data_IF_209749540038
#
_entry.id   IF_209749540038
#
_cell.length_a   1.000
_cell.length_b   1.000
_cell.length_c   1.000
_cell.angle_alpha   90.00
_cell.angle_beta   90.00
_cell.angle_gamma   90.00
#
_symmetry.space_group_name_H-M   'P 1'
#
loop_
_entity.id
_entity.type
_entity.pdbx_description
1 polymer ?
#
# COMPACT_ATOMS: atom_id res chain seq x y z
N UNK A 1 -41.98 10.32 -21.10
CA UNK A 1 -41.08 9.55 -22.09
C UNK A 1 -39.70 9.16 -21.22
N UNK A 2 -39.72 7.80 -20.97
CA UNK A 2 -38.76 7.49 -20.26
C UNK A 2 -37.33 7.49 -20.69
N UNK A 3 -36.31 8.21 -20.49
CA UNK A 3 -35.08 7.70 -21.08
C UNK A 3 -34.25 6.80 -20.78
N UNK A 4 -34.28 5.60 -21.58
CA UNK A 4 -33.27 4.56 -21.07
C UNK A 4 -32.12 4.25 -20.92
N UNK A 5 -31.47 4.43 -19.76
CA UNK A 5 -30.19 4.57 -19.45
C UNK A 5 -29.46 3.50 -20.20
N UNK A 6 -28.80 3.79 -21.55
CA UNK A 6 -28.14 2.86 -22.39
C UNK A 6 -26.80 2.60 -21.80
N UNK A 7 -27.49 1.41 -21.16
CA UNK A 7 -25.94 0.45 -20.85
C UNK A 7 -24.96 -0.05 -21.78
N UNK A 8 -23.78 -0.04 -21.48
CA UNK A 8 -22.90 -0.35 -22.47
C UNK A 8 -22.99 -1.64 -22.17
N UNK A 9 -23.44 -2.73 -23.25
CA UNK A 9 -23.06 -3.86 -22.97
C UNK A 9 -21.81 -4.99 -23.58
N UNK A 10 -21.73 -6.00 -22.91
CA UNK A 10 -20.56 -6.96 -23.86
C UNK A 10 -20.93 -7.31 -25.51
N UNK A 11 -20.61 -6.79 -26.42
CA UNK A 11 -20.53 -7.18 -28.05
C UNK A 11 -21.33 -6.24 -28.27
N UNK A 12 -21.61 -5.26 -27.59
CA UNK A 12 -22.38 -4.08 -28.32
C UNK A 12 -20.95 -3.63 -29.25
N UNK A 13 -21.54 -2.96 -30.27
CA UNK A 13 -20.92 -2.32 -31.33
C UNK A 13 -20.26 -0.48 -31.02
N UNK A 14 -19.72 -0.35 -31.15
CA UNK A 14 -19.30 1.61 -30.83
C UNK A 14 -18.65 2.19 -31.97
N UNK A 15 -19.31 2.78 -32.35
CA UNK A 15 -18.83 3.72 -33.62
C UNK A 15 -17.89 5.23 -33.37
N UNK A 16 -17.17 5.53 -33.63
CA UNK A 16 -15.89 6.76 -33.59
C UNK A 16 -15.52 7.06 -34.65
N UNK A 17 -15.66 8.56 -34.58
CA UNK A 17 -15.44 9.70 -35.22
C UNK A 17 -13.80 9.89 -34.92
N UNK A 18 -12.99 10.09 -35.83
CA UNK A 18 -11.52 10.43 -35.91
C UNK A 18 -11.55 12.29 -36.12
N UNK A 19 -11.15 12.84 -34.45
CA UNK A 19 -11.70 14.30 -34.32
C UNK A 19 -9.99 15.05 -35.37
N UNK A 20 -10.90 16.27 -35.49
CA UNK A 20 -10.43 16.90 -36.72
C UNK A 20 -8.49 17.61 -36.49
N UNK A 21 -8.44 17.46 -34.89
CA UNK A 21 -7.16 17.93 -34.38
C UNK A 21 -6.34 16.60 -34.26
N UNK A 22 -6.87 15.96 -35.16
CA UNK A 22 -5.75 14.32 -34.63
C UNK A 22 -4.41 14.30 -35.40
N UNK A 23 -3.24 14.54 -35.37
CA UNK A 23 -2.06 14.39 -35.86
C UNK A 23 -2.12 13.47 -37.10
N UNK A 24 -1.19 13.72 -38.04
CA UNK A 24 -0.99 13.17 -39.30
C UNK A 24 -0.57 11.61 -39.15
N UNK A 25 0.65 11.50 -38.20
CA UNK A 25 1.41 10.23 -38.43
C UNK A 25 0.71 9.40 -37.32
N UNK A 26 -0.62 9.61 -37.20
CA UNK A 26 -1.57 8.66 -36.08
C UNK A 26 -2.46 8.22 -37.38
N UNK A 27 -3.02 9.33 -37.88
CA UNK A 27 -4.03 8.66 -39.23
C UNK A 27 -2.97 8.11 -40.38
N UNK A 28 -1.34 7.96 -40.76
CA UNK A 28 -1.26 6.86 -41.21
C UNK A 28 -0.44 5.90 -40.85
N UNK A 29 -0.79 5.86 -39.52
CA UNK A 29 -0.30 4.57 -38.72
C UNK A 29 -1.78 3.60 -38.19
N UNK A 30 -3.16 4.89 -38.31
CA UNK A 30 -4.29 3.71 -38.60
C UNK A 30 -4.36 3.04 -40.03
N UNK A 31 -4.05 3.85 -41.53
CA UNK A 31 -4.23 3.30 -42.45
C UNK A 31 -2.99 2.34 -42.31
N UNK A 32 -2.31 2.34 -42.05
CA UNK A 32 -1.56 0.99 -42.29
C UNK A 32 -1.94 -0.23 -41.61
N UNK A 33 -2.27 0.15 -39.90
CA UNK A 33 -2.76 -1.30 -39.48
C UNK A 33 -4.25 -1.38 -40.39
N UNK A 34 -5.06 -0.42 -41.01
CA UNK A 34 -6.42 -1.06 -41.38
C UNK A 34 -5.66 -2.09 -42.75
N UNK A 35 -4.86 -1.74 -43.37
CA UNK A 35 -4.29 -2.34 -44.83
C UNK A 35 -3.28 -3.61 -44.37
N UNK A 36 -2.92 -3.80 -42.72
CA UNK A 36 -2.04 -4.88 -42.57
C UNK A 36 -3.60 -5.76 -42.21
N UNK A 37 -4.27 -5.58 -40.94
CA UNK A 37 -5.12 -5.93 -40.50
C UNK A 37 -6.42 -6.92 -40.92
N UNK A 38 -6.48 -5.92 -41.83
CA UNK A 38 -8.05 -6.00 -43.11
C UNK A 38 -9.23 -6.26 -41.96
N UNK A 39 -9.42 -7.51 -42.07
CA UNK A 39 -10.72 -8.11 -41.31
C UNK A 39 -10.75 -8.10 -39.69
N UNK A 40 -9.26 -8.15 -39.30
CA UNK A 40 -9.04 -8.36 -37.64
C UNK A 40 -9.15 -6.20 -37.33
N UNK A 41 -9.01 -5.48 -38.10
CA UNK A 41 -8.55 -4.19 -37.56
C UNK A 41 -9.87 -3.74 -36.33
N UNK A 42 -10.80 -4.19 -36.27
CA UNK A 42 -11.70 -3.69 -35.46
C UNK A 42 -11.26 -4.38 -33.95
N UNK A 43 -11.21 -5.68 -34.18
CA UNK A 43 -10.41 -6.22 -32.86
C UNK A 43 -9.45 -5.81 -32.32
N UNK A 44 -8.18 -5.20 -33.03
CA UNK A 44 -7.07 -4.99 -33.27
C UNK A 44 -7.41 -3.28 -32.16
N UNK A 45 -8.14 -2.38 -33.20
CA UNK A 45 -8.84 -0.88 -32.42
C UNK A 45 -9.68 -1.21 -30.72
N UNK A 46 -10.21 -1.92 -31.44
CA UNK A 46 -10.91 -2.81 -29.46
C UNK A 46 -9.85 -2.52 -28.22
N UNK A 47 -8.73 -3.30 -28.87
CA UNK A 47 -8.07 -3.57 -27.85
C UNK A 47 -7.01 -2.57 -27.49
N UNK A 48 -6.61 -1.05 -28.50
CA UNK A 48 -6.09 -0.25 -28.27
C UNK A 48 -6.91 0.53 -27.51
N UNK A 49 -8.05 0.92 -27.76
CA UNK A 49 -9.06 1.44 -26.78
C UNK A 49 -9.57 1.00 -25.09
N UNK A 50 -9.64 -0.45 -25.20
CA UNK A 50 -9.83 -1.12 -24.27
C UNK A 50 -8.26 -0.67 -22.91
N UNK A 51 -7.36 -0.72 -23.57
CA UNK A 51 -6.14 -0.48 -23.07
C UNK A 51 -5.65 1.24 -22.61
N UNK A 52 -6.21 1.81 -23.75
CA UNK A 52 -6.58 3.71 -23.04
C UNK A 52 -7.24 4.08 -22.05
N UNK A 53 -8.40 3.30 -22.00
CA UNK A 53 -9.27 3.13 -21.01
C UNK A 53 -8.89 2.48 -19.42
N UNK A 54 -8.01 1.67 -19.53
CA UNK A 54 -7.70 1.19 -18.48
C UNK A 54 -6.11 2.23 -17.78
N UNK A 55 -5.44 2.22 -18.76
CA UNK A 55 -4.73 3.70 -18.68
C UNK A 55 -4.98 5.23 -18.50
N UNK A 56 -6.16 5.38 -18.68
CA UNK A 56 -6.86 6.29 -18.25
C UNK A 56 -7.61 6.08 -17.12
N UNK A 57 -8.14 5.16 -16.21
CA UNK A 57 -8.81 4.56 -15.00
C UNK A 57 -7.75 4.19 -13.96
N UNK A 58 -6.61 4.36 -14.67
CA UNK A 58 -5.67 4.02 -13.82
C UNK A 58 -4.54 5.47 -13.42
N UNK A 59 -4.84 6.78 -14.09
CA UNK A 59 -4.08 7.47 -14.08
C UNK A 59 -4.86 8.16 -13.22
N UNK A 60 -6.67 7.95 -12.94
CA UNK A 60 -7.53 8.93 -12.59
C UNK A 60 -7.55 8.04 -10.87
N UNK A 61 -7.74 7.11 -10.61
CA UNK A 61 -7.29 6.89 -9.10
C UNK A 61 -5.31 6.85 -9.00
N UNK A 62 -5.09 8.02 -8.19
CA UNK A 62 -3.85 7.96 -7.49
C UNK A 62 -3.06 6.11 -6.88
N UNK A 63 -2.75 5.63 -8.09
CA UNK A 63 -2.16 4.53 -7.80
C UNK A 63 -1.26 4.16 -8.69
N UNK A 64 0.21 3.84 -7.63
CA UNK A 64 1.38 3.85 -7.73
C UNK A 64 1.09 2.23 -8.29
N UNK A 65 2.24 1.82 -9.25
CA UNK A 65 2.18 0.83 -10.15
C UNK A 65 3.73 0.58 -10.33
N UNK A 66 4.31 -0.48 -9.15
CA UNK A 66 5.84 -0.58 -8.83
C UNK A 66 5.65 -2.05 -10.05
N UNK A 67 6.44 -2.63 -10.88
CA UNK A 67 7.05 -3.46 -11.98
C UNK A 67 7.45 -4.54 -10.61
N UNK A 68 7.22 -5.40 -10.67
CA UNK A 68 8.29 -6.82 -9.76
C UNK A 68 9.68 -6.89 -10.75
N UNK A 69 10.78 -6.78 -10.29
CA UNK A 69 12.10 -7.36 -10.69
C UNK A 69 12.12 -8.73 -11.29
N UNK A 70 11.33 -9.38 -10.45
CA UNK A 70 11.73 -10.77 -10.67
C UNK A 70 10.12 -11.96 -10.28
N UNK A 71 10.47 -12.94 -10.82
CA UNK A 71 9.18 -14.10 -10.06
C UNK A 71 9.19 -14.29 -8.58
N UNK A 72 8.38 -13.84 -8.04
CA UNK A 72 7.94 -14.10 -6.66
C UNK A 72 7.43 -15.81 -6.11
N UNK A 73 8.00 -16.05 -5.43
CA UNK A 73 7.75 -17.26 -4.93
C UNK A 73 6.51 -17.40 -4.38
N UNK A 74 5.83 -18.46 -4.34
CA UNK A 74 4.11 -18.90 -3.80
C UNK A 74 3.92 -18.23 -2.59
N UNK A 75 5.32 -18.47 -1.91
CA UNK A 75 5.11 -17.61 -0.32
C UNK A 75 5.39 -15.90 -0.62
N UNK A 76 5.87 -15.47 -1.14
CA UNK A 76 6.31 -14.38 -1.35
C UNK A 76 5.06 -13.31 -2.38
N UNK A 77 4.56 -14.14 -2.45
CA UNK A 77 3.03 -14.13 -3.20
C UNK A 77 2.21 -13.62 -2.22
N UNK A 78 1.98 -14.60 -1.30
CA UNK A 78 0.98 -14.71 0.07
C UNK A 78 1.22 -14.03 0.57
N UNK A 79 2.74 -13.53 1.10
CA UNK A 79 2.98 -12.88 2.33
C UNK A 79 2.48 -10.91 1.41
N UNK A 80 3.03 -10.88 0.19
CA UNK A 80 2.28 -9.32 -0.38
C UNK A 80 0.58 -9.33 -0.63
N UNK A 81 -0.14 -10.51 -0.18
CA UNK A 81 -1.72 -10.60 -0.43
C UNK A 81 -2.00 -10.29 1.20
N UNK A 82 -1.05 -11.14 2.25
CA UNK A 82 -1.69 -10.69 3.54
C UNK A 82 -1.55 -9.32 4.05
N UNK A 83 -2.61 -8.80 4.40
CA UNK A 83 -3.16 -7.65 5.40
C UNK A 83 -2.03 -6.89 5.84
N UNK A 84 -1.14 -7.82 6.48
CA UNK A 84 0.07 -7.01 7.54
C UNK A 84 0.88 -6.72 6.56
N UNK A 85 1.11 -7.34 5.06
CA UNK A 85 2.12 -6.80 4.69
C UNK A 85 2.09 -5.80 3.70
N UNK A 86 0.81 -5.51 3.38
CA UNK A 86 0.24 -4.69 2.14
C UNK A 86 0.34 -3.14 3.54
N UNK A 87 -0.07 -3.14 4.69
CA UNK A 87 0.19 -2.16 5.24
C UNK A 87 1.65 -1.56 6.07
N UNK A 88 2.73 -2.71 5.99
CA UNK A 88 4.11 -2.70 6.16
C UNK A 88 4.48 -1.69 4.52
N UNK A 89 3.84 -1.90 3.45
CA UNK A 89 4.62 -1.68 1.88
C UNK A 89 3.87 -0.60 2.04
N UNK A 90 2.77 -0.10 2.40
CA UNK A 90 1.69 1.02 2.18
C UNK A 90 2.74 1.94 3.05
N UNK A 91 2.91 1.71 4.21
CA UNK A 91 3.71 2.82 4.97
C UNK A 91 5.19 3.09 4.52
N UNK A 92 5.72 2.68 4.06
CA UNK A 92 7.30 2.16 3.79
C UNK A 92 6.99 3.40 2.18
N UNK A 93 5.64 2.88 1.05
CA UNK A 93 5.69 3.92 -0.30
C UNK A 93 5.39 5.13 0.28
N UNK A 94 4.19 5.55 1.23
CA UNK A 94 4.27 6.65 2.10
C UNK A 94 5.82 7.65 2.62
N UNK A 95 6.24 6.94 3.48
CA UNK A 95 7.44 7.53 4.08
C UNK A 95 8.40 7.87 2.46
N UNK A 96 8.75 7.09 2.07
CA UNK A 96 9.77 7.76 0.66
C UNK A 96 8.79 8.90 -0.18
N UNK A 97 7.52 8.91 -0.32
CA UNK A 97 6.75 9.61 -1.04
C UNK A 97 6.75 11.31 -0.36
N UNK A 98 6.96 10.84 1.08
CA UNK A 98 7.02 12.35 1.91
C UNK A 98 8.38 12.91 1.82
N UNK A 99 9.83 11.95 2.12
CA UNK A 99 11.05 12.11 3.19
C UNK A 99 11.96 10.89 1.89
N UNK A 100 12.14 10.76 1.12
CA UNK A 100 13.25 9.82 0.42
C UNK A 100 14.76 9.53 1.36
N UNK A 101 15.15 10.32 2.12
CA UNK A 101 16.27 10.45 2.81
C UNK A 101 16.29 9.45 4.10
N UNK A 102 15.09 10.08 4.66
CA UNK A 102 14.57 9.26 5.94
C UNK A 102 14.30 8.05 5.39
N UNK A 103 13.43 7.96 4.48
CA UNK A 103 13.06 6.50 4.27
C UNK A 103 14.26 5.25 4.46
N UNK A 104 15.63 5.79 3.26
CA UNK A 104 16.67 5.02 2.97
C UNK A 104 17.62 4.87 4.54
N UNK A 105 17.19 5.21 5.46
CA UNK A 105 17.90 4.58 6.79
C UNK A 105 17.15 3.88 7.23
N UNK A 106 15.47 3.96 6.94
CA UNK A 106 15.03 3.17 7.47
C UNK A 106 14.54 1.64 7.04
N UNK A 107 15.02 2.16 5.67
CA UNK A 107 15.40 0.88 4.59
C UNK A 107 16.66 0.11 5.04
N UNK A 108 17.86 0.85 5.27
CA UNK A 108 18.73 0.22 5.83
C UNK A 108 19.37 0.09 7.06
N UNK A 109 18.24 -0.16 7.85
CA UNK A 109 18.25 -0.67 9.23
C UNK A 109 17.39 -2.05 9.14
N UNK A 110 16.66 -1.86 8.62
CA UNK A 110 15.64 -3.45 8.25
C UNK A 110 16.31 -4.04 7.22
N UNK A 111 17.00 -3.48 6.19
CA UNK A 111 17.72 -4.71 5.47
C UNK A 111 18.87 -5.11 6.00
N UNK A 112 19.87 -4.59 6.82
CA UNK A 112 21.38 -5.12 7.79
C UNK A 112 20.43 -5.31 8.82
N UNK A 113 20.80 -7.03 9.15
CA UNK A 113 20.59 -7.44 10.13
C UNK A 113 21.76 -6.83 11.55
N UNK A 114 22.35 -5.81 11.45
CA UNK A 114 23.38 -5.25 12.43
C UNK A 114 22.76 -4.06 13.23
N UNK A 115 23.51 -4.10 14.60
CA UNK A 115 23.06 -3.11 15.34
C UNK A 115 23.61 -1.57 14.71
N UNK A 116 22.54 -0.98 15.16
CA UNK A 116 22.44 0.54 14.54
C UNK A 116 23.83 1.38 15.47
N UNK A 117 24.64 1.16 14.81
CA UNK A 117 25.78 2.26 14.95
C UNK A 117 25.08 4.25 15.44
N UNK A 118 24.81 4.55 16.33
CA UNK A 118 24.25 5.43 16.44
C UNK A 118 24.97 6.69 15.68
N UNK A 119 24.31 7.41 14.67
CA UNK A 119 25.09 8.40 14.09
C UNK A 119 24.86 9.26 14.73
N UNK A 120 25.72 10.37 14.82
CA UNK A 120 25.62 11.66 15.79
C UNK A 120 24.58 12.55 15.47
N UNK A 121 24.05 12.19 16.81
CA UNK A 121 22.60 13.92 16.64
C UNK A 121 23.40 15.64 16.44
N UNK A 122 23.23 15.98 15.71
CA UNK A 122 23.96 17.36 15.40
C UNK A 122 23.63 17.80 16.90
N UNK A 123 24.78 18.55 17.95
CA UNK A 123 24.87 19.02 19.06
C UNK A 123 24.38 20.60 18.59
N UNK A 124 22.86 20.87 18.57
CA UNK A 124 21.83 22.36 18.58
C UNK A 124 22.86 22.48 20.12
N UNK A 125 23.77 23.62 20.05
CA UNK A 125 24.38 24.51 20.34
C UNK A 125 22.71 25.47 21.31
N UNK A 126 22.87 24.65 22.30
CA UNK A 126 21.56 25.12 23.63
C UNK A 126 22.18 26.19 24.60
N UNK A 127 22.04 27.50 24.25
CA UNK A 127 23.14 28.44 25.35
C UNK A 127 22.70 28.02 26.72
N UNK A 128 23.51 28.16 27.09
CA UNK A 128 23.91 27.87 28.97
C UNK A 128 22.11 28.25 30.11
N UNK A 129 21.79 27.50 30.57
CA UNK A 129 21.05 27.76 31.55
C UNK A 129 21.52 26.52 32.83
N UNK A 130 21.34 26.97 33.73
CA UNK A 130 22.19 26.09 34.82
C UNK A 130 21.42 24.93 35.71
N UNK A 131 22.45 23.94 35.72
CA UNK A 131 22.41 22.94 36.80
C UNK A 131 21.70 22.79 37.77
N UNK A 132 20.39 22.07 38.01
CA UNK A 132 19.72 21.87 38.77
C UNK A 132 19.38 20.26 38.65
N UNK A 133 19.43 19.30 39.82
CA UNK A 133 18.79 18.20 40.06
C UNK A 133 18.39 17.34 39.17
N UNK A 134 19.53 16.51 39.08
CA UNK A 134 19.36 14.91 38.50
C UNK A 134 18.09 14.15 39.50
N UNK A 135 16.93 13.86 38.44
CA UNK A 135 16.00 13.08 39.22
C UNK A 135 16.55 11.61 39.90
N UNK A 136 16.46 11.22 41.13
CA UNK A 136 16.72 10.16 41.86
C UNK A 136 15.95 8.69 40.94
N UNK A 137 16.83 8.03 40.16
CA UNK A 137 16.00 7.26 40.26
C UNK A 137 15.50 5.99 40.65
N UNK A 138 16.39 5.84 42.27
CA UNK A 138 16.22 4.58 43.08
C UNK A 138 15.13 5.25 44.06
N UNK A 139 14.12 6.71 43.74
CA UNK A 139 12.70 6.98 45.01
C UNK A 139 11.85 6.86 43.99
N UNK A 140 11.87 5.86 42.96
CA UNK A 140 10.52 5.63 42.52
C UNK A 140 9.97 4.33 42.97
N UNK A 141 8.70 4.38 44.03
CA UNK A 141 8.14 3.58 44.93
C UNK A 141 7.79 2.55 43.83
N UNK A 142 7.70 1.75 43.50
CA UNK A 142 6.55 0.55 42.42
C UNK A 142 5.42 0.14 43.06
N UNK A 143 5.40 -0.07 44.49
CA UNK A 143 4.68 -0.44 44.76
C UNK A 143 3.10 0.31 44.65
N UNK A 144 3.26 1.59 44.60
CA UNK A 144 2.25 2.47 44.22
C UNK A 144 1.30 1.91 42.50
N UNK A 145 2.04 0.79 41.87
CA UNK A 145 1.25 0.95 40.86
C UNK A 145 0.38 -0.34 40.66
N UNK A 146 -0.11 -1.04 41.92
CA UNK A 146 -0.86 -1.66 41.91
C UNK A 146 -2.36 -1.26 42.24
N UNK A 147 -2.24 -0.46 42.23
CA UNK A 147 -3.94 0.14 42.69
C UNK A 147 -4.51 0.73 41.89
N UNK A 148 -4.26 0.58 40.23
CA UNK A 148 -4.88 1.23 39.29
C UNK A 148 -6.04 0.66 38.73
N UNK A 149 -6.34 -0.83 39.33
CA UNK A 149 -7.32 -1.82 39.00
C UNK A 149 -8.55 -2.01 39.70
N UNK A 150 -9.22 -0.77 39.97
CA UNK A 150 -10.79 -1.20 40.47
C UNK A 150 -11.35 -0.07 40.35
N UNK A 151 -12.30 0.17 39.19
CA UNK A 151 -13.83 0.53 39.61
C UNK A 151 -14.52 0.28 37.68
N UNK A 152 -14.68 -0.81 37.47
CA UNK A 152 -15.89 -0.83 36.47
C UNK A 152 -16.85 -1.72 36.85
N UNK A 153 -17.58 -1.83 37.28
CA UNK A 153 -17.98 -3.33 37.89
C UNK A 153 -19.57 -3.63 36.58
N UNK A 154 -18.93 -4.20 35.78
CA UNK A 154 -20.38 -4.77 35.23
C UNK A 154 -19.95 -6.18 34.65
N UNK A 155 -21.09 -6.72 34.75
CA UNK A 155 -21.40 -8.21 34.86
C UNK A 155 -19.70 -9.68 34.84
N UNK A 156 -20.28 -10.43 36.08
CA UNK A 156 -19.45 -11.50 35.89
C UNK A 156 -20.19 -12.77 34.78
N UNK A 157 -19.26 -12.66 33.92
CA UNK A 157 -18.85 -14.15 33.02
C UNK A 157 -17.18 -14.91 33.19
N UNK A 158 -17.12 -16.17 33.46
CA UNK A 158 -15.91 -16.87 33.49
C UNK A 158 -15.35 -16.85 31.98
N UNK A 159 -14.68 -16.02 31.92
CA UNK A 159 -13.78 -16.27 30.67
C UNK A 159 -12.86 -17.61 30.83
N UNK A 160 -13.80 -18.65 29.75
CA UNK A 160 -12.84 -19.86 28.89
C UNK A 160 -11.95 -19.50 29.00
N UNK A 161 -10.58 -20.13 29.27
CA UNK A 161 -9.08 -20.13 29.08
C UNK A 161 -9.07 -20.44 27.38
N UNK A 162 -8.94 -19.45 26.68
CA UNK A 162 -9.40 -19.63 25.32
C UNK A 162 -7.82 -20.78 25.02
N UNK A 163 -6.66 -20.89 25.49
CA UNK A 163 -5.93 -22.18 25.66
C UNK A 163 -5.88 -22.95 26.40
N UNK A 164 -7.00 -23.65 27.20
CA UNK A 164 -7.36 -24.90 27.62
C UNK A 164 -8.15 -25.71 26.69
N UNK A 165 -9.18 -25.31 25.74
CA UNK A 165 -9.23 -26.02 24.69
C UNK A 165 -8.33 -26.85 23.59
N UNK A 166 -7.18 -25.72 23.22
CA UNK A 166 -6.20 -26.28 22.30
C UNK A 166 -5.78 -27.32 22.97
N UNK A 167 -4.68 -27.50 24.44
CA UNK A 167 -4.07 -28.32 24.97
C UNK A 167 -4.81 -29.68 25.01
N UNK A 168 -6.53 -29.47 25.04
CA UNK A 168 -7.19 -30.87 24.78
C UNK A 168 -7.07 -31.70 23.77
N UNK A 169 -6.91 -30.73 22.53
CA UNK A 169 -6.97 -31.41 21.67
C UNK A 169 -5.93 -32.12 21.37
N UNK A 170 -5.25 -31.88 21.34
CA UNK A 170 -3.49 -32.68 21.28
C UNK A 170 -3.17 -33.16 21.75
N UNK A 171 -3.87 -34.64 23.34
CA UNK A 171 -3.50 -35.54 23.64
C UNK A 171 -4.53 -36.83 23.83
N UNK A 172 -5.25 -36.58 22.22
CA UNK A 172 -5.95 -37.42 21.82
C UNK A 172 -5.51 -38.46 20.59
#
# INVERSE_FOLDING_TARGET
MQGSKKHIERGQSITFRIPSDTPDYLLKQLQKLKETERRNFSSQIAQYVLKGVNETFTRERETITVPLPRQLTKEQKNWLKHEHSEALIGTIVYQLLQDPIRATSILSTLSSNQPMEAEPYPEQDSAEAPVEDEPDLDAVDLNHLGELHETDQNAEQPEEDPLADFFSKMNK
#
